data_IF_602060025985
#
_entry.id   IF_602060025985
#
_cell.length_a   1.000
_cell.length_b   1.000
_cell.length_c   1.000
_cell.angle_alpha   90.00
_cell.angle_beta   90.00
_cell.angle_gamma   90.00
#
_symmetry.space_group_name_H-M   'P 1'
#
loop_
_entity.id
_entity.type
_entity.pdbx_description
1 polymer ?
#
# COMPACT_ATOMS: atom_id res chain seq x y z
N UNK A 1 9.80 28.02 -4.73
CA UNK A 1 8.58 27.58 -5.32
C UNK A 1 8.21 25.78 -5.83
N UNK A 2 9.36 25.20 -5.18
CA UNK A 2 8.71 23.42 -4.95
C UNK A 2 7.78 22.58 -4.09
N UNK A 3 7.26 23.23 -2.88
CA UNK A 3 6.31 22.26 -2.10
C UNK A 3 4.91 22.63 -2.06
N UNK A 4 4.04 23.64 -2.97
CA UNK A 4 2.94 23.59 -4.33
C UNK A 4 3.13 22.73 -4.72
N UNK A 5 3.71 22.44 -5.82
CA UNK A 5 3.83 21.46 -6.83
C UNK A 5 3.40 20.42 -6.20
N UNK A 6 4.55 20.00 -5.10
CA UNK A 6 4.77 18.61 -4.40
C UNK A 6 3.16 18.07 -4.24
N UNK A 7 2.34 18.99 -3.58
CA UNK A 7 0.92 19.22 -2.76
C UNK A 7 0.18 18.57 -3.87
N UNK A 8 0.01 19.77 -4.81
CA UNK A 8 -0.62 19.81 -5.91
C UNK A 8 -0.32 18.25 -6.96
N UNK A 9 0.90 17.48 -6.91
CA UNK A 9 0.98 15.93 -7.33
C UNK A 9 0.76 15.32 -6.64
N UNK A 10 0.90 15.55 -5.17
CA UNK A 10 -0.35 14.28 -4.84
C UNK A 10 -1.59 14.06 -4.36
N UNK A 11 -2.51 15.10 -4.32
CA UNK A 11 -4.00 15.29 -4.98
C UNK A 11 -3.80 14.47 -6.28
N UNK A 12 -3.17 14.87 -6.92
CA UNK A 12 -3.33 14.15 -8.52
C UNK A 12 -3.19 12.74 -8.08
N UNK A 13 -2.10 11.98 -7.34
CA UNK A 13 -1.94 10.97 -7.22
C UNK A 13 -2.84 9.92 -6.48
N UNK A 14 -3.32 10.83 -5.47
CA UNK A 14 -4.70 10.35 -4.48
C UNK A 14 -6.06 9.86 -5.35
N UNK A 15 -6.06 11.06 -6.59
CA UNK A 15 -7.76 10.79 -7.02
C UNK A 15 -7.14 9.84 -8.50
N UNK A 16 -6.28 9.45 -8.53
CA UNK A 16 -5.64 8.51 -9.71
C UNK A 16 -5.77 6.96 -9.34
N UNK A 17 -5.36 7.10 -8.11
CA UNK A 17 -5.20 5.68 -7.03
C UNK A 17 -6.55 5.30 -6.78
N UNK A 18 -7.37 6.16 -6.28
CA UNK A 18 -9.18 6.43 -6.10
C UNK A 18 -9.74 5.59 -7.46
N UNK A 19 -9.58 6.28 -8.41
CA UNK A 19 -9.68 5.80 -9.81
C UNK A 19 -9.71 4.71 -10.64
N UNK A 20 -8.52 4.37 -10.13
CA UNK A 20 -8.04 2.62 -10.66
C UNK A 20 -8.90 2.29 -9.41
N UNK A 21 -9.20 2.15 -8.34
CA UNK A 21 -9.49 1.38 -7.08
C UNK A 21 -10.48 0.97 -7.81
N UNK A 22 -11.42 1.92 -7.90
CA UNK A 22 -13.02 1.89 -8.18
C UNK A 22 -13.06 0.84 -9.58
N UNK A 23 -12.14 1.35 -10.39
CA UNK A 23 -12.28 0.68 -11.71
C UNK A 23 -11.72 -1.10 -11.26
N UNK A 24 -10.49 -1.24 -10.88
CA UNK A 24 -10.47 -2.55 -10.45
C UNK A 24 -11.44 -3.60 -9.50
N UNK A 25 -12.11 -2.25 -8.77
CA UNK A 25 -13.28 -3.32 -7.82
C UNK A 25 -14.18 -3.34 -9.00
N UNK A 26 -14.72 -2.79 -9.58
CA UNK A 26 -15.93 -3.01 -10.73
C UNK A 26 -15.44 -4.25 -12.02
N UNK A 27 -14.27 -4.57 -11.89
CA UNK A 27 -13.77 -5.57 -12.86
C UNK A 27 -13.91 -6.62 -12.16
N UNK A 28 -14.18 -6.92 -10.54
CA UNK A 28 -14.25 -8.07 -9.94
C UNK A 28 -12.66 -8.83 -10.15
N UNK A 29 -11.62 -7.79 -10.49
CA UNK A 29 -10.54 -8.80 -10.15
C UNK A 29 -9.93 -8.83 -8.37
N UNK A 30 -10.50 -8.28 -7.81
CA UNK A 30 -9.99 -7.68 -6.09
C UNK A 30 -11.31 -8.70 -5.41
N UNK A 31 -10.91 -9.61 -4.34
CA UNK A 31 -11.65 -10.04 -3.63
C UNK A 31 -12.47 -8.76 -2.47
N UNK A 32 -13.35 -8.42 -2.43
CA UNK A 32 -14.08 -8.02 -1.23
C UNK A 32 -12.98 -7.37 -0.03
N UNK A 33 -12.69 -8.32 0.55
CA UNK A 33 -11.78 -7.72 1.94
C UNK A 33 -10.73 -7.23 1.18
N UNK A 34 -9.99 -6.88 0.12
CA UNK A 34 -8.85 -6.60 -0.44
C UNK A 34 -9.44 -4.81 -0.70
N UNK A 35 -10.36 -5.02 -1.42
CA UNK A 35 -10.90 -3.77 -1.55
C UNK A 35 -11.08 -2.54 -0.16
N UNK A 36 -11.22 -3.35 0.63
CA UNK A 36 -12.00 -2.72 1.72
C UNK A 36 -10.83 -2.29 2.79
N UNK A 37 -9.59 -3.02 2.65
CA UNK A 37 -8.10 -3.00 2.95
C UNK A 37 -7.87 -1.83 2.48
N UNK A 38 -8.10 -1.83 1.18
CA UNK A 38 -7.33 -0.51 0.28
C UNK A 38 -7.92 0.78 0.22
N UNK A 39 -9.53 0.42 0.77
CA UNK A 39 -9.90 1.90 1.19
C UNK A 39 -9.67 2.58 2.52
N UNK A 40 -9.56 1.48 3.46
CA UNK A 40 -9.05 1.77 4.39
C UNK A 40 -7.71 2.76 4.20
N UNK A 41 -7.09 2.57 3.43
CA UNK A 41 -5.59 3.20 3.22
C UNK A 41 -5.42 4.25 2.81
N UNK A 42 -6.65 4.40 1.31
CA UNK A 42 -6.88 5.69 0.82
C UNK A 42 -7.34 6.62 1.72
N UNK A 43 -8.18 6.41 2.49
CA UNK A 43 -9.03 7.18 3.66
C UNK A 43 -7.77 7.84 4.91
N UNK A 44 -7.07 6.86 5.04
CA UNK A 44 -6.03 7.09 6.05
C UNK A 44 -5.09 8.33 5.03
N UNK A 45 -4.47 8.12 4.03
CA UNK A 45 -3.98 9.44 3.05
C UNK A 45 -4.64 10.44 2.84
N UNK A 46 -5.54 10.45 3.07
CA UNK A 46 -6.69 11.33 2.56
C UNK A 46 -6.98 12.43 4.07
N UNK A 47 -7.31 11.57 5.15
CA UNK A 47 -6.97 12.21 6.75
C UNK A 47 -5.54 13.09 6.73
N UNK A 48 -4.70 12.32 6.20
CA UNK A 48 -3.03 13.05 6.53
C UNK A 48 -2.63 14.19 5.69
N UNK A 49 -3.02 14.43 4.28
CA UNK A 49 -3.22 15.18 3.38
C UNK A 49 -4.43 16.32 3.82
N UNK A 50 -5.19 16.37 4.70
CA UNK A 50 -5.93 17.14 5.51
C UNK A 50 -5.51 17.53 6.41
N UNK A 51 -4.95 17.27 7.03
CA UNK A 51 -3.86 17.56 8.42
C UNK A 51 -3.13 18.06 7.76
N UNK A 52 -2.30 17.91 7.01
CA UNK A 52 -0.52 19.04 6.10
C UNK A 52 -0.96 19.47 5.50
N UNK A 53 -1.89 19.68 5.21
CA UNK A 53 -3.25 20.98 4.31
C UNK A 53 -2.97 21.45 5.88
N UNK A 54 -3.89 21.72 7.26
CA UNK A 54 -4.82 21.94 7.62
C UNK A 54 -3.23 23.24 8.95
N UNK A 55 -1.66 21.99 8.92
CA UNK A 55 -0.75 22.57 9.41
C UNK A 55 0.25 23.46 8.32
N UNK A 56 0.06 23.39 6.65
CA UNK A 56 0.54 24.36 6.17
C UNK A 56 -0.64 25.81 6.04
N UNK A 57 -1.55 25.61 6.61
CA UNK A 57 -2.00 27.05 6.81
C UNK A 57 -2.64 27.43 8.12
N UNK A 58 -2.06 26.73 9.34
CA UNK A 58 -1.95 27.18 10.29
C UNK A 58 -0.70 27.59 10.99
N UNK A 59 0.40 26.81 10.03
CA UNK A 59 2.09 27.85 10.30
C UNK A 59 2.15 28.96 9.41
N UNK A 60 1.13 29.23 7.89
CA UNK A 60 1.35 30.53 7.63
C UNK A 60 1.11 31.76 8.45
N UNK A 61 -0.31 31.27 9.50
CA UNK A 61 -1.22 32.07 10.03
C UNK A 61 -0.08 32.37 11.54
N UNK A 62 0.36 31.76 11.95
CA UNK A 62 1.16 31.39 13.28
C UNK A 62 2.69 32.74 13.02
N UNK A 63 3.27 31.90 11.74
CA UNK A 63 4.49 32.29 11.21
C UNK A 63 3.77 34.37 11.09
N UNK A 64 3.25 34.71 10.54
CA UNK A 64 2.96 36.06 10.32
C UNK A 64 2.31 36.64 11.69
N UNK A 65 1.77 35.97 12.51
CA UNK A 65 1.90 36.68 13.46
C UNK A 65 2.98 36.76 14.71
N UNK A 66 3.44 35.57 14.69
CA UNK A 66 5.07 35.99 15.41
C UNK A 66 6.47 36.43 14.56
N UNK A 67 6.19 36.53 13.30
CA UNK A 67 7.10 37.53 12.61
C UNK A 67 6.72 38.89 12.75
N UNK A 68 5.08 39.53 13.04
CA UNK A 68 4.62 40.62 13.19
C UNK A 68 5.19 41.28 13.98
N UNK A 69 5.29 39.97 15.54
CA UNK A 69 5.49 40.44 16.49
C UNK A 69 7.40 41.00 16.60
N UNK A 70 7.78 39.60 16.11
CA UNK A 70 9.15 39.79 15.83
C UNK A 70 10.01 41.06 15.16
N UNK A 71 9.51 41.55 14.22
CA UNK A 71 9.83 42.74 13.67
C UNK A 71 9.09 44.07 14.04
N UNK A 72 7.92 44.09 14.36
CA UNK A 72 7.32 45.17 14.64
C UNK A 72 7.66 45.80 15.93
N UNK A 73 9.33 45.43 16.73
CA UNK A 73 9.51 46.18 17.22
C UNK A 73 11.07 46.40 17.50
N UNK A 74 11.31 46.92 16.14
CA UNK A 74 12.63 47.45 16.04
C UNK A 74 13.05 48.92 15.66
N UNK A 75 11.90 50.23 16.26
CA UNK A 75 12.36 51.37 16.08
C UNK A 75 12.33 52.30 17.57
N UNK A 76 13.57 51.71 17.65
CA UNK A 76 13.71 52.71 19.05
C UNK A 76 14.48 52.15 20.01
N UNK A 77 15.64 51.82 20.20
CA UNK A 77 17.24 52.27 21.48
C UNK A 77 17.89 51.76 20.99
N UNK A 78 19.03 52.78 21.29
CA UNK A 78 20.64 52.74 21.75
C UNK A 78 20.99 51.43 22.62
N UNK A 79 22.45 51.19 22.11
CA UNK A 79 23.71 50.76 22.90
C UNK A 79 24.37 49.70 22.47
N UNK A 80 25.35 49.55 21.89
CA UNK A 80 25.88 48.88 21.05
C UNK A 80 26.76 47.86 21.98
N UNK A 81 27.17 46.56 21.85
CA UNK A 81 28.04 45.72 22.20
C UNK A 81 28.29 45.16 20.73
N UNK A 82 29.50 44.85 20.57
CA UNK A 82 29.89 44.11 19.22
C UNK A 82 29.48 42.33 19.97
N UNK A 83 28.88 41.97 19.11
CA UNK A 83 28.66 40.36 19.02
C UNK A 83 30.00 39.18 18.97
N UNK A 84 30.75 39.20 19.15
CA UNK A 84 31.86 38.20 19.44
C UNK A 84 31.07 36.51 18.51
N UNK A 85 31.19 36.23 17.74
CA UNK A 85 30.64 34.63 16.99
C UNK A 85 30.61 33.56 18.05
N UNK A 86 32.03 33.98 18.55
CA UNK A 86 32.71 32.65 19.84
C UNK A 86 31.98 32.47 20.95
N UNK A 87 31.18 33.79 21.25
CA UNK A 87 30.06 33.15 22.85
C UNK A 87 29.07 32.95 22.00
N UNK A 88 29.12 31.64 22.56
CA UNK A 88 28.05 30.39 22.93
C UNK A 88 27.11 31.19 23.74
N UNK A 89 25.84 31.89 23.57
CA UNK A 89 25.06 32.24 24.11
C UNK A 89 24.36 30.95 24.57
N UNK A 90 24.41 30.94 26.29
CA UNK A 90 24.06 30.18 27.21
C UNK A 90 22.59 30.42 26.46
N UNK A 91 22.26 29.22 26.64
CA UNK A 91 20.69 28.97 26.43
C UNK A 91 19.72 29.68 27.52
N UNK A 92 18.65 30.16 27.26
CA UNK A 92 17.92 31.22 28.09
C UNK A 92 17.53 30.57 29.12
N UNK A 93 17.50 29.30 29.42
CA UNK A 93 17.07 28.15 29.92
C UNK A 93 18.17 28.14 31.61
N UNK A 94 19.79 28.41 30.69
CA UNK A 94 20.65 27.80 31.93
C UNK A 94 20.98 29.42 32.24
N UNK A 95 20.68 30.77 31.46
CA UNK A 95 21.28 31.54 31.97
C UNK A 95 20.72 32.53 33.38
N UNK A 96 21.68 31.87 33.97
CA UNK A 96 21.37 32.66 36.01
C UNK A 96 21.26 31.50 36.92
N UNK A 97 21.09 30.00 36.39
CA UNK A 97 21.12 28.94 37.74
C UNK A 97 22.64 28.55 37.88
N UNK A 98 22.53 28.59 39.24
CA UNK A 98 24.23 28.17 40.08
C UNK A 98 24.33 26.44 39.56
N UNK A 99 25.21 26.19 39.62
CA UNK A 99 26.26 25.14 38.92
C UNK A 99 25.15 23.60 39.49
N UNK A 100 24.93 24.06 40.87
CA UNK A 100 24.35 23.01 41.66
C UNK A 100 22.72 23.03 40.77
N UNK A 101 22.13 23.54 40.50
CA UNK A 101 21.02 23.81 40.06
C UNK A 101 20.71 23.44 38.43
N UNK A 102 21.97 23.07 37.59
CA UNK A 102 22.21 22.98 36.27
C UNK A 102 22.21 21.43 36.58
N UNK A 103 23.35 20.77 37.84
CA UNK A 103 23.27 19.77 37.83
C UNK A 103 22.03 18.91 37.66
N UNK A 104 21.01 19.40 38.68
CA UNK A 104 19.30 18.81 39.13
C UNK A 104 18.58 18.87 37.97
N UNK A 105 19.13 19.84 37.21
CA UNK A 105 17.90 20.04 35.89
C UNK A 105 18.47 18.53 34.82
N UNK A 106 19.85 18.41 34.49
CA UNK A 106 20.69 17.47 33.56
C UNK A 106 20.38 15.96 34.66
N UNK A 107 19.99 15.97 35.86
CA UNK A 107 19.42 14.86 36.44
C UNK A 107 18.11 14.11 36.05
N UNK A 108 17.39 15.21 35.87
CA UNK A 108 15.76 15.18 35.94
C UNK A 108 15.68 14.91 34.02
N UNK A 109 16.40 15.32 33.39
CA UNK A 109 16.66 15.32 31.85
C UNK A 109 17.07 13.84 31.56
N UNK A 110 17.81 13.10 32.42
CA UNK A 110 18.33 11.95 32.51
C UNK A 110 17.30 10.95 32.89
N UNK A 111 16.66 11.52 33.61
CA UNK A 111 15.56 10.30 34.12
C UNK A 111 14.20 10.22 33.10
N UNK A 112 14.09 11.11 32.26
CA UNK A 112 12.54 11.68 31.15
C UNK A 112 13.73 10.73 29.53
N UNK A 113 14.46 10.73 29.80
CA UNK A 113 15.24 10.18 28.52
C UNK A 113 15.20 8.33 28.77
N UNK A 114 15.66 8.10 30.03
CA UNK A 114 15.74 6.74 30.40
C UNK A 114 14.30 6.09 30.70
N UNK A 115 13.19 6.84 30.89
CA UNK A 115 11.64 6.85 31.07
C UNK A 115 11.12 6.28 29.50
N UNK A 116 11.39 7.32 28.68
CA UNK A 116 11.69 7.20 27.04
C UNK A 116 12.12 6.16 26.39
N UNK A 117 13.17 5.51 26.59
CA UNK A 117 13.91 4.57 26.40
C UNK A 117 13.44 3.18 26.46
N UNK A 118 12.90 2.97 28.02
CA UNK A 118 12.24 2.09 28.76
C UNK A 118 10.46 1.45 27.57
N UNK A 119 10.13 2.94 27.71
CA UNK A 119 9.26 2.51 26.04
C UNK A 119 9.42 2.77 24.86
N UNK A 120 10.23 2.84 24.08
CA UNK A 120 10.97 2.57 23.41
C UNK A 120 11.47 0.80 23.05
N UNK A 121 12.25 1.11 24.39
CA UNK A 121 12.36 -1.00 24.60
C UNK A 121 11.42 -1.63 24.25
N UNK A 122 10.18 -1.31 25.13
CA UNK A 122 8.96 -1.98 24.88
C UNK A 122 7.99 -2.01 23.25
N UNK A 123 8.30 -0.98 22.62
CA UNK A 123 7.62 -0.88 21.33
C UNK A 123 8.54 -1.89 20.33
N UNK A 124 9.93 -1.62 20.42
CA UNK A 124 11.17 -3.15 19.57
C UNK A 124 10.64 -4.76 20.47
N UNK A 125 9.99 -4.56 21.63
CA UNK A 125 9.92 -5.93 21.84
C UNK A 125 8.70 -6.61 21.15
N UNK A 126 7.41 -5.39 21.31
CA UNK A 126 6.08 -5.77 20.43
C UNK A 126 6.56 -5.58 18.85
N UNK A 127 7.35 -5.02 18.16
CA UNK A 127 7.81 -5.47 16.94
C UNK A 127 8.77 -6.58 16.60
N UNK A 128 9.62 -6.72 17.75
CA UNK A 128 10.05 -8.12 17.37
C UNK A 128 9.34 -9.37 17.35
N UNK A 129 8.11 -9.47 18.28
CA UNK A 129 7.15 -10.82 18.03
C UNK A 129 6.41 -10.36 16.83
N UNK A 130 5.78 -9.02 16.53
CA UNK A 130 5.08 -8.89 15.30
C UNK A 130 6.03 -9.63 14.50
N UNK A 131 7.62 -9.02 13.97
CA UNK A 131 8.25 -10.15 13.00
C UNK A 131 8.39 -11.13 12.79
N UNK A 132 8.81 -12.17 14.35
CA UNK A 132 8.44 -13.40 14.45
C UNK A 132 7.22 -13.69 13.88
N UNK A 133 5.92 -13.38 14.43
CA UNK A 133 4.42 -13.79 13.59
C UNK A 133 4.64 -14.01 12.07
N UNK A 134 4.92 -12.69 11.54
CA UNK A 134 4.91 -12.75 10.21
C UNK A 134 6.45 -13.22 9.61
N UNK A 135 7.20 -13.84 10.35
CA UNK A 135 8.26 -15.05 9.83
C UNK A 135 7.26 -16.27 9.65
N UNK A 136 6.71 -16.65 10.66
CA UNK A 136 6.05 -17.62 10.54
C UNK A 136 4.74 -17.94 9.36
N UNK A 137 3.87 -16.90 9.81
CA UNK A 137 2.87 -17.07 8.74
C UNK A 137 3.42 -16.63 7.29
N UNK A 138 4.87 -16.38 6.68
CA UNK A 138 5.45 -16.28 5.30
C UNK A 138 5.45 -17.86 5.14
N UNK A 139 6.25 -18.55 6.51
CA UNK A 139 6.39 -19.84 6.53
C UNK A 139 5.25 -20.78 5.95
N UNK A 140 4.50 -20.65 6.31
CA UNK A 140 2.84 -21.16 6.53
C UNK A 140 2.78 -20.97 5.01
N UNK A 141 2.58 -19.52 4.85
CA UNK A 141 2.06 -19.34 3.41
C UNK A 141 3.01 -19.85 2.21
N UNK A 142 4.37 -20.20 2.17
CA UNK A 142 5.27 -20.90 1.10
C UNK A 142 4.61 -22.41 1.17
N UNK A 143 4.07 -23.09 2.41
CA UNK A 143 3.59 -24.69 2.71
C UNK A 143 2.51 -23.85 1.37
N UNK A 144 1.60 -23.56 1.66
CA UNK A 144 0.30 -23.33 0.80
C UNK A 144 1.05 -22.84 -0.58
N UNK A 145 1.52 -22.34 -0.80
CA UNK A 145 2.00 -21.96 -2.36
C UNK A 145 2.85 -23.10 -2.88
N UNK A 146 3.76 -23.54 -2.40
CA UNK A 146 3.81 -25.30 -2.96
C UNK A 146 2.50 -26.22 -2.99
N UNK A 147 1.88 -26.04 -2.57
CA UNK A 147 0.25 -27.08 -2.23
C UNK A 147 -0.86 -26.79 -3.22
N UNK A 148 -0.66 -25.52 -4.29
CA UNK A 148 -0.94 -24.18 -4.68
C UNK A 148 -0.48 -24.99 -6.31
N UNK A 149 0.48 -25.08 -5.79
CA UNK A 149 1.48 -25.26 -7.57
C UNK A 149 1.29 -26.75 -7.93
N UNK A 150 1.22 -27.62 -6.77
CA UNK A 150 1.21 -28.89 -6.46
C UNK A 150 -0.44 -29.15 -7.53
N UNK A 151 -1.32 -28.84 -7.50
CA UNK A 151 -2.94 -28.38 -7.09
C UNK A 151 -3.37 -28.12 -9.11
N UNK A 152 -2.44 -26.95 -9.33
CA UNK A 152 -2.52 -26.41 -10.70
C UNK A 152 -1.57 -27.45 -11.71
N UNK A 153 -0.71 -28.03 -11.51
CA UNK A 153 -0.32 -28.82 -12.15
C UNK A 153 -1.06 -29.72 -12.08
N UNK A 154 -1.83 -30.47 -11.40
CA UNK A 154 -2.74 -31.69 -11.20
C UNK A 154 -3.87 -31.17 -12.23
N UNK A 155 -4.26 -29.89 -12.18
CA UNK A 155 -5.29 -29.73 -12.95
C UNK A 155 -4.73 -29.43 -14.00
N UNK A 156 -3.89 -28.89 -14.86
CA UNK A 156 -3.61 -28.93 -15.88
C UNK A 156 -3.31 -30.19 -16.94
N UNK A 157 -2.39 -31.04 -15.77
CA UNK A 157 -2.71 -32.84 -16.22
C UNK A 157 -4.10 -33.07 -17.01
N UNK A 158 -4.89 -32.88 -15.48
CA UNK A 158 -6.19 -33.32 -16.08
C UNK A 158 -7.01 -32.48 -17.27
N UNK A 159 -6.90 -31.03 -17.66
CA UNK A 159 -7.35 -30.63 -18.49
C UNK A 159 -6.87 -31.14 -19.59
N UNK A 160 -4.91 -31.27 -19.90
CA UNK A 160 -4.61 -31.47 -20.93
C UNK A 160 -5.11 -32.84 -21.53
N UNK A 161 -5.46 -33.88 -20.84
CA UNK A 161 -6.09 -35.39 -20.97
C UNK A 161 -7.19 -35.04 -21.73
N UNK A 162 -8.03 -34.65 -21.05
CA UNK A 162 -9.46 -33.85 -21.29
C UNK A 162 -9.47 -33.78 -22.44
N UNK A 163 -8.64 -32.45 -23.10
CA UNK A 163 -8.58 -31.84 -24.05
C UNK A 163 -8.00 -32.83 -25.63
N UNK A 164 -7.08 -33.45 -25.08
CA UNK A 164 -6.77 -35.03 -26.11
C UNK A 164 -7.84 -35.75 -25.85
N UNK A 165 -8.76 -36.06 -25.11
CA UNK A 165 -9.78 -36.91 -25.13
C UNK A 165 -10.52 -36.59 -26.12
N UNK A 166 -11.37 -35.55 -25.76
CA UNK A 166 -12.21 -34.55 -27.12
C UNK A 166 -11.56 -34.36 -28.34
N UNK A 167 -10.35 -34.30 -28.84
CA UNK A 167 -9.63 -34.39 -29.77
C UNK A 167 -9.47 -35.44 -30.58
N UNK A 168 -10.05 -36.51 -29.66
CA UNK A 168 -9.58 -37.82 -30.64
C UNK A 168 -11.22 -38.17 -30.41
N UNK A 169 -12.46 -37.74 -29.52
CA UNK A 169 -13.37 -38.11 -29.89
C UNK A 169 -14.26 -37.12 -31.46
N UNK A 170 -13.53 -36.01 -31.19
CA UNK A 170 -13.66 -35.43 -32.65
C UNK A 170 -12.88 -36.21 -33.70
N UNK A 171 -11.59 -36.58 -33.83
CA UNK A 171 -11.22 -37.27 -34.94
C UNK A 171 -11.87 -38.94 -34.81
N UNK A 172 -12.16 -39.44 -33.93
CA UNK A 172 -13.19 -40.67 -34.40
C UNK A 172 -14.92 -40.74 -34.68
N UNK A 173 -15.21 -39.69 -34.44
CA UNK A 173 -16.23 -39.15 -34.64
C UNK A 173 -16.47 -38.92 -35.79
N UNK A 174 -15.37 -38.39 -36.45
CA UNK A 174 -15.52 -37.56 -37.81
C UNK A 174 -15.53 -38.85 -38.87
N UNK A 175 -16.86 -38.92 -39.78
CA UNK A 175 -17.24 -39.23 -41.11
C UNK A 175 -17.20 -41.05 -40.87
N UNK A 176 -16.57 -42.19 -40.42
CA UNK A 176 -16.74 -43.59 -41.32
C UNK A 176 -18.10 -43.54 -40.84
N UNK A 177 -18.19 -43.82 -39.91
CA UNK A 177 -19.45 -44.75 -39.25
C UNK A 177 -20.94 -43.66 -39.84
N UNK A 178 -21.00 -42.38 -40.01
CA UNK A 178 -22.37 -42.10 -40.41
C UNK A 178 -22.13 -41.91 -41.67
N UNK A 179 -20.86 -41.67 -42.76
CA UNK A 179 -20.76 -41.28 -43.45
C UNK A 179 -21.14 -43.08 -44.41
N UNK A 180 -21.25 -44.07 -44.22
CA UNK A 180 -21.74 -44.83 -44.27
C UNK A 180 -22.89 -45.26 -44.01
N UNK A 181 -23.52 -44.94 -43.69
CA UNK A 181 -24.82 -45.08 -43.00
C UNK A 181 -25.76 -44.14 -44.25
N UNK A 182 -25.09 -42.74 -44.01
CA UNK A 182 -25.63 -41.71 -45.65
C UNK A 182 -25.85 -42.92 -46.67
N UNK A 183 -24.62 -43.22 -46.92
CA UNK A 183 -24.67 -44.29 -48.55
C UNK A 183 -25.35 -44.86 -48.59
N UNK A 184 -25.58 -45.65 -47.59
CA UNK A 184 -26.35 -47.14 -47.28
C UNK A 184 -27.82 -46.70 -47.82
N UNK A 185 -28.06 -45.72 -46.99
CA UNK A 185 -29.73 -45.13 -46.88
C UNK A 185 -29.74 -44.75 -48.90
N UNK A 186 -28.95 -43.77 -49.46
CA UNK A 186 -29.20 -43.25 -50.29
C UNK A 186 -29.17 -44.43 -51.56
N UNK A 187 -27.95 -45.68 -51.31
CA UNK A 187 -28.41 -46.81 -52.17
C UNK A 187 -29.89 -47.11 -52.12
N UNK A 188 -30.47 -47.42 -50.65
CA UNK A 188 -31.86 -48.03 -50.64
C UNK A 188 -32.96 -47.09 -51.39
N UNK A 189 -32.70 -46.01 -51.39
CA UNK A 189 -33.17 -44.82 -52.26
C UNK A 189 -33.54 -44.89 -53.46
N UNK A 190 -32.45 -44.86 -54.44
CA UNK A 190 -31.88 -45.74 -55.79
C UNK A 190 -32.64 -47.07 -55.68
N UNK A 191 -32.67 -48.04 -55.14
CA UNK A 191 -32.93 -49.32 -55.78
C UNK A 191 -34.83 -49.36 -55.88
N UNK A 192 -35.30 -48.57 -54.75
CA UNK A 192 -36.51 -48.66 -54.87
C UNK A 192 -37.24 -47.42 -55.64
N UNK A 193 -36.55 -46.14 -56.00
CA UNK A 193 -36.97 -45.62 -56.99
C UNK A 193 -36.69 -45.73 -58.52
N UNK A 194 -35.74 -46.84 -58.88
CA UNK A 194 -35.49 -47.94 -59.79
C UNK A 194 -36.57 -48.84 -60.20
N UNK A 195 -36.81 -49.55 -58.66
CA UNK A 195 -37.85 -50.29 -59.05
C UNK A 195 -38.94 -50.06 -59.69
N UNK A 196 -39.42 -50.52 -61.03
CA UNK A 196 -40.45 -50.25 -61.27
C UNK A 196 -41.76 -51.08 -60.85
N UNK A 197 -42.79 -49.79 -60.34
CA UNK A 197 -43.40 -50.19 -59.60
C UNK A 197 -45.01 -51.16 -60.48
#
# INVERSE_FOLDING_TARGET
MTLRASQQKLKQNIAQLKEGLLRASSTRRLMQPEADRRQNLIDDLLTREKHLNATFRGDITESESSRSTLMGTGAGSSGGVTANPWLINETEETKGLNFGEIKQQQQRVIEVQDAGLDALAAVISRQKIMGQEIGNELDEQNEIIDDLSHLVDKTDDRIRNETRRVKLVETKSASCGMLVVIVLLLIAIVVIAVWPV
#
